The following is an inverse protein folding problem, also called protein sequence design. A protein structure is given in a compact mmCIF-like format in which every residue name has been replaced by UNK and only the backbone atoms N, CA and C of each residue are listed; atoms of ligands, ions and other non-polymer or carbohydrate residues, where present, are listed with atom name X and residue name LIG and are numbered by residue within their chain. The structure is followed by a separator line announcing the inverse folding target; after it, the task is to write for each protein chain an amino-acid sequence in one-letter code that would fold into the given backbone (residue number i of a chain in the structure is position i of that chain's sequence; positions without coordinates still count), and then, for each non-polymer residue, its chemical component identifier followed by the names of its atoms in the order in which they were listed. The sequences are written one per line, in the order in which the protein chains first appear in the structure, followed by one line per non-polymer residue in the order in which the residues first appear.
data_IF_843823973085
#
_entry.id   IF_843823973085
#
_cell.length_a   1.000
_cell.length_b   1.000
_cell.length_c   1.000
_cell.angle_alpha   90.00
_cell.angle_beta   90.00
_cell.angle_gamma   90.00
#
_symmetry.space_group_name_H-M   'P 1'
#
loop_
_entity.id
_entity.type
_entity.pdbx_description
1 polymer ?
#
# COMPACT_ATOMS: atom_id res chain seq x y z
N UNK A 1 -5.82 -15.02 18.06
CA UNK A 1 -5.69 -13.43 17.25
C UNK A 1 -6.98 -12.27 17.68
N UNK A 2 -6.85 -11.53 18.46
CA UNK A 2 -8.08 -10.67 18.68
C UNK A 2 -8.61 -10.21 17.43
N UNK A 3 -9.60 -10.19 16.69
CA UNK A 3 -10.01 -9.44 15.77
C UNK A 3 -10.38 -8.40 16.02
N UNK A 4 -9.07 -7.35 15.15
CA UNK A 4 -9.78 -6.43 15.19
C UNK A 4 -10.61 -5.31 15.05
N UNK A 5 -11.42 -6.10 14.06
CA UNK A 5 -12.58 -5.82 13.68
C UNK A 5 -13.89 -5.97 14.59
N UNK A 6 -13.75 -7.00 15.30
CA UNK A 6 -14.82 -6.87 16.38
C UNK A 6 -14.62 -6.11 17.72
N UNK A 7 -12.85 -5.79 17.38
CA UNK A 7 -12.67 -4.40 18.35
C UNK A 7 -13.24 -3.30 18.63
N UNK A 8 -13.21 -3.03 17.10
CA UNK A 8 -13.74 -1.68 16.51
C UNK A 8 -15.61 -1.63 17.13
N UNK A 9 -15.92 -2.48 16.59
CA UNK A 9 -17.01 -2.52 16.67
C UNK A 9 -18.00 -2.65 17.67
N UNK A 10 -17.26 -3.67 19.20
CA UNK A 10 -17.81 -2.65 20.43
C UNK A 10 -17.46 -1.21 20.96
N UNK A 11 -16.48 -0.89 20.32
CA UNK A 11 -16.14 0.12 20.53
C UNK A 11 -17.34 1.66 20.07
N UNK A 12 -17.72 1.51 18.95
CA UNK A 12 -18.68 1.78 18.13
C UNK A 12 -20.09 1.64 19.07
N UNK A 13 -20.38 0.58 19.37
CA UNK A 13 -21.46 0.17 20.38
C UNK A 13 -21.57 1.22 21.57
N UNK A 14 -20.58 1.12 22.22
CA UNK A 14 -20.04 1.87 23.29
C UNK A 14 -20.36 3.21 23.24
N UNK A 15 -19.97 3.73 21.75
CA UNK A 15 -19.77 5.56 21.89
C UNK A 15 -21.39 5.57 21.77
N UNK A 16 -22.22 4.68 21.69
CA UNK A 16 -23.47 5.04 20.70
C UNK A 16 -24.72 4.91 21.64
N UNK A 17 -24.11 4.02 22.65
CA UNK A 17 -24.32 4.07 24.26
C UNK A 17 -24.64 5.48 24.89
N UNK A 18 -23.45 6.02 25.11
CA UNK A 18 -22.92 7.77 25.47
C UNK A 18 -23.79 8.49 25.03
N UNK A 19 -24.26 8.46 23.58
CA UNK A 19 -24.89 9.40 22.78
C UNK A 19 -26.51 9.15 23.11
N UNK A 20 -27.19 8.30 23.16
CA UNK A 20 -28.44 8.05 24.05
C UNK A 20 -28.38 8.25 25.42
N UNK A 21 -26.97 7.73 26.36
CA UNK A 21 -27.00 8.21 27.59
C UNK A 21 -27.21 10.26 27.63
N UNK A 22 -26.32 10.74 26.90
CA UNK A 22 -26.42 12.03 26.63
C UNK A 22 -26.91 12.87 26.32
N UNK A 23 -28.95 11.99 26.03
CA UNK A 23 -29.94 12.88 25.51
C UNK A 23 -30.78 12.82 26.86
N UNK A 24 -30.97 11.55 27.70
CA UNK A 24 -31.33 11.34 28.68
C UNK A 24 -30.82 12.49 29.57
N UNK A 25 -29.54 12.50 29.97
CA UNK A 25 -28.92 13.68 31.00
C UNK A 25 -29.60 15.12 31.10
N UNK A 26 -30.39 15.35 29.80
CA UNK A 26 -30.52 16.64 29.91
C UNK A 26 -31.59 17.43 30.92
N UNK A 27 -31.93 16.30 31.51
CA UNK A 27 -32.95 16.25 32.84
C UNK A 27 -32.38 16.01 34.23
N UNK A 28 -31.01 15.80 34.19
CA UNK A 28 -30.18 15.82 35.93
C UNK A 28 -30.11 17.45 36.05
N UNK A 29 -30.37 17.23 37.38
CA UNK A 29 -30.46 18.74 37.98
C UNK A 29 -28.62 18.43 39.10
N UNK A 30 -28.04 17.73 39.52
CA UNK A 30 -27.34 17.42 40.22
C UNK A 30 -25.56 17.78 39.35
N UNK A 31 -24.96 18.27 40.09
CA UNK A 31 -23.65 19.21 39.67
C UNK A 31 -22.94 17.95 39.08
N UNK A 32 -22.97 17.20 40.54
CA UNK A 32 -21.66 16.42 40.45
C UNK A 32 -21.90 15.71 39.11
N UNK A 33 -23.38 14.99 39.25
CA UNK A 33 -23.21 13.78 38.00
C UNK A 33 -22.99 14.76 36.95
N UNK A 34 -23.22 16.02 36.43
CA UNK A 34 -22.81 16.31 35.47
C UNK A 34 -21.76 16.69 34.95
N UNK A 35 -20.55 16.97 35.60
CA UNK A 35 -19.46 16.66 35.71
C UNK A 35 -18.71 15.44 35.28
N UNK A 36 -19.17 14.37 36.14
CA UNK A 36 -18.49 12.83 35.77
C UNK A 36 -19.08 13.20 34.23
N UNK A 37 -19.89 12.93 34.02
CA UNK A 37 -20.43 13.21 32.62
C UNK A 37 -20.30 13.95 31.76
N UNK A 38 -19.55 14.61 31.85
CA UNK A 38 -18.49 15.51 31.00
C UNK A 38 -17.37 15.42 30.57
N UNK A 39 -16.78 14.54 31.92
CA UNK A 39 -15.29 14.02 31.95
C UNK A 39 -15.72 12.29 30.78
N UNK A 40 -16.38 12.07 30.77
CA UNK A 40 -17.11 10.45 30.36
C UNK A 40 -17.42 10.71 28.92
N UNK A 41 -18.07 12.15 28.14
CA UNK A 41 -17.88 12.65 27.22
C UNK A 41 -16.55 12.87 26.31
N UNK A 42 -15.63 13.64 27.06
CA UNK A 42 -14.48 13.66 26.62
C UNK A 42 -13.49 13.02 26.52
N UNK A 43 -13.93 11.46 27.56
CA UNK A 43 -13.04 10.61 27.01
C UNK A 43 -13.49 9.94 25.55
N UNK A 44 -14.94 9.67 25.79
CA UNK A 44 -15.76 9.37 24.64
C UNK A 44 -15.60 9.84 22.89
N UNK A 45 -14.83 11.40 22.98
CA UNK A 45 -14.77 12.03 21.85
C UNK A 45 -13.19 11.75 21.34
N UNK A 46 -11.92 11.39 22.10
CA UNK A 46 -11.09 11.11 22.43
C UNK A 46 -10.88 9.31 21.65
N UNK A 47 -11.78 8.67 22.30
CA UNK A 47 -12.01 7.66 21.78
C UNK A 47 -12.31 7.27 20.17
N UNK A 48 -13.23 8.64 19.84
CA UNK A 48 -14.19 8.62 18.56
C UNK A 48 -13.17 8.79 18.05
N UNK A 49 -11.88 9.66 17.78
CA UNK A 49 -10.92 10.28 17.37
C UNK A 49 -9.68 8.96 16.80
N UNK A 50 -9.63 8.73 17.87
CA UNK A 50 -8.77 7.26 17.73
C UNK A 50 -9.25 6.34 16.68
N UNK A 51 -10.58 5.67 16.94
CA UNK A 51 -11.33 5.20 15.85
C UNK A 51 -11.19 5.40 14.59
N UNK A 52 -11.15 6.49 14.33
CA UNK A 52 -11.63 6.94 12.96
C UNK A 52 -9.69 6.94 12.08
N UNK A 53 -8.80 7.40 13.44
CA UNK A 53 -7.54 7.52 12.51
C UNK A 53 -6.95 5.79 12.44
N UNK A 54 -7.42 4.74 13.48
CA UNK A 54 -7.12 3.55 12.96
C UNK A 54 -8.08 2.70 11.98
N UNK A 55 -9.12 3.12 11.44
CA UNK A 55 -10.10 2.82 9.96
C UNK A 55 -9.54 2.95 9.00
N UNK A 56 -8.70 4.66 9.13
CA UNK A 56 -7.96 5.31 7.86
C UNK A 56 -6.85 4.54 7.97
N UNK A 57 -5.79 4.26 8.81
CA UNK A 57 -5.05 3.37 8.96
C UNK A 57 -5.23 1.69 8.20
N UNK A 58 -6.29 0.81 8.74
CA UNK A 58 -6.60 -0.16 8.07
C UNK A 58 -6.75 -0.38 6.91
N UNK A 59 -7.55 0.98 6.34
CA UNK A 59 -8.01 1.18 4.78
C UNK A 59 -6.67 1.37 4.20
N UNK A 60 -5.59 1.94 4.37
CA UNK A 60 -4.31 2.36 3.96
C UNK A 60 -3.61 1.12 3.95
N UNK A 61 -3.35 0.39 5.21
CA UNK A 61 -2.71 -0.61 5.28
C UNK A 61 -3.33 -1.71 4.12
N UNK A 62 -4.70 -2.21 3.78
CA UNK A 62 -5.38 -3.29 3.31
C UNK A 62 -5.08 -2.51 1.68
N UNK A 63 -5.38 -1.52 1.14
CA UNK A 63 -4.62 -1.28 -0.37
C UNK A 63 -3.43 -1.16 -0.25
N UNK A 64 -2.57 -1.05 0.67
CA UNK A 64 -1.19 -1.52 0.38
C UNK A 64 -0.53 -2.96 0.11
N UNK A 65 -1.35 -4.04 0.65
CA UNK A 65 -1.25 -5.10 0.97
C UNK A 65 -2.08 -5.71 -0.51
N UNK A 66 -2.90 -5.24 -0.90
CA UNK A 66 -3.99 -6.02 -2.02
C UNK A 66 -3.36 -5.50 -3.27
N UNK A 67 -2.44 -4.20 -3.35
CA UNK A 67 -1.58 -3.75 -3.95
C UNK A 67 -0.05 -5.01 -4.12
N UNK A 68 0.67 -5.16 -3.27
CA UNK A 68 1.53 -5.98 -3.51
C UNK A 68 0.83 -7.47 -3.51
N UNK A 69 0.05 -8.09 -3.42
CA UNK A 69 -0.62 -9.48 -3.80
C UNK A 69 -0.69 -9.12 -5.34
N UNK A 70 -1.18 -8.53 -5.74
CA UNK A 70 -1.36 -8.33 -7.31
C UNK A 70 -0.49 -7.94 -8.20
N UNK A 71 1.43 -8.22 -7.73
CA UNK A 71 2.60 -8.02 -8.59
C UNK A 71 2.94 -9.31 -8.74
N UNK A 72 3.38 -9.01 -9.68
CA UNK A 72 4.20 -10.03 -10.59
C UNK A 72 5.51 -9.91 -11.22
N UNK A 73 6.64 -10.60 -10.74
CA UNK A 73 7.70 -10.31 -11.24
C UNK A 73 8.38 -10.95 -12.08
N UNK A 74 8.93 -10.70 -13.07
CA UNK A 74 9.74 -11.24 -13.88
C UNK A 74 10.61 -12.18 -13.94
N UNK A 75 10.73 -13.39 -13.69
CA UNK A 75 11.43 -14.42 -13.08
C UNK A 75 12.83 -14.19 -13.66
N UNK A 76 13.19 -13.49 -14.81
CA UNK A 76 14.48 -13.38 -15.66
C UNK A 76 14.76 -11.78 -15.99
N UNK A 77 14.26 -11.01 -14.26
CA UNK A 77 14.32 -9.65 -14.68
C UNK A 77 13.83 -9.26 -13.41
N UNK A 78 14.22 -7.48 -13.61
CA UNK A 78 13.95 -6.51 -12.27
C UNK A 78 12.82 -5.60 -13.32
N UNK A 79 12.14 -6.34 -13.71
CA UNK A 79 10.67 -6.06 -14.47
C UNK A 79 9.59 -6.47 -13.51
N UNK A 80 8.98 -5.65 -13.46
CA UNK A 80 7.52 -5.52 -12.51
C UNK A 80 5.83 -5.36 -13.41
N UNK A 81 5.44 -6.33 -13.10
CA UNK A 81 4.06 -6.01 -13.52
C UNK A 81 3.02 -6.35 -12.70
N UNK A 82 1.62 -5.52 -12.84
CA UNK A 82 0.63 -5.62 -11.94
C UNK A 82 -0.46 -6.37 -12.89
N UNK A 83 -1.02 -7.39 -11.77
CA UNK A 83 -2.32 -8.05 -12.51
C UNK A 83 -3.52 -7.60 -11.69
N UNK A 84 -4.42 -7.28 -12.54
CA UNK A 84 -5.71 -6.42 -11.77
C UNK A 84 -6.93 -7.77 -12.53
N UNK A 85 -7.76 -7.78 -11.97
CA UNK A 85 -8.73 -8.72 -12.76
C UNK A 85 -8.38 -8.96 -13.80
N UNK A 86 -7.35 -10.21 -14.20
CA UNK A 86 -6.79 -10.64 -14.81
C UNK A 86 -6.46 -10.12 -16.42
N UNK A 87 -6.25 -8.65 -15.91
CA UNK A 87 -5.51 -7.67 -16.92
C UNK A 87 -4.31 -7.10 -16.58
N UNK A 88 -3.01 -7.78 -17.33
CA UNK A 88 -1.43 -7.83 -16.97
C UNK A 88 -1.15 -6.08 -17.31
N UNK A 89 -0.85 -5.30 -16.56
CA UNK A 89 -0.30 -4.23 -16.64
C UNK A 89 1.17 -3.69 -16.48
N UNK A 90 2.16 -2.98 -17.20
CA UNK A 90 3.25 -2.56 -17.34
C UNK A 90 3.90 -2.44 -18.58
N UNK A 91 5.04 -2.60 -18.42
CA UNK A 91 6.09 -3.48 -17.21
C UNK A 91 6.39 -1.77 -16.30
N UNK A 92 6.45 -2.17 -15.13
CA UNK A 92 7.05 -0.54 -14.04
C UNK A 92 8.33 -0.84 -13.36
N UNK A 93 8.79 -0.07 -12.93
CA UNK A 93 10.28 -0.06 -12.12
C UNK A 93 9.98 -0.19 -11.03
N UNK A 94 10.89 -1.98 -10.81
CA UNK A 94 10.41 -2.48 -9.85
C UNK A 94 11.58 -1.75 -8.45
N UNK A 95 12.60 -1.18 -8.93
CA UNK A 95 13.50 -0.33 -8.08
C UNK A 95 12.81 0.87 -7.19
N UNK A 96 12.04 1.74 -8.19
CA UNK A 96 11.01 2.92 -7.84
C UNK A 96 10.41 2.47 -6.84
N UNK A 97 9.91 1.43 -7.04
CA UNK A 97 8.32 0.79 -6.14
C UNK A 97 8.77 -0.18 -4.76
N UNK A 98 9.89 -0.45 -4.89
CA UNK A 98 10.64 -0.57 -3.90
C UNK A 98 10.94 0.14 -2.54
N UNK A 99 11.75 1.03 -3.44
CA UNK A 99 12.23 2.78 -2.57
C UNK A 99 11.51 2.89 -2.24
N UNK A 100 10.22 3.99 -2.87
CA UNK A 100 9.44 4.69 -2.91
C UNK A 100 7.98 4.23 -2.89
N UNK A 101 7.94 3.28 -3.02
CA UNK A 101 6.24 2.38 -3.45
C UNK A 101 5.79 3.14 -4.63
N UNK A 102 6.26 4.04 -5.59
CA UNK A 102 5.91 4.82 -6.91
C UNK A 102 5.55 3.82 -7.86
N UNK A 103 4.45 3.49 -8.73
CA UNK A 103 4.57 2.95 -9.78
C UNK A 103 5.10 3.49 -11.15
N UNK A 104 6.15 3.54 -11.50
CA UNK A 104 6.83 4.40 -12.57
C UNK A 104 6.96 3.71 -13.88
N UNK A 105 6.15 3.60 -15.10
CA UNK A 105 6.25 2.75 -16.03
C UNK A 105 7.47 3.00 -16.47
N UNK A 106 8.04 1.60 -17.22
CA UNK A 106 9.57 1.60 -17.86
C UNK A 106 9.16 2.41 -19.61
N UNK A 107 9.83 2.96 -19.79
CA UNK A 107 10.24 3.31 -21.23
C UNK A 107 10.90 2.06 -22.15
N UNK A 108 10.35 1.64 -23.56
CA UNK A 108 10.53 0.70 -24.17
C UNK A 108 11.49 1.03 -25.20
N UNK A 109 12.94 0.38 -24.80
CA UNK A 109 13.83 0.97 -26.11
C UNK A 109 14.21 -0.21 -27.19
N UNK A 110 13.53 -0.95 -27.19
CA UNK A 110 13.02 -2.01 -28.07
C UNK A 110 13.89 -3.22 -27.83
N UNK A 111 13.98 -4.73 -28.44
CA UNK A 111 14.75 -5.75 -28.23
C UNK A 111 14.58 -6.16 -26.48
N UNK A 112 13.70 -5.94 -26.11
CA UNK A 112 13.31 -6.33 -24.68
C UNK A 112 14.59 -5.38 -23.57
N UNK A 113 14.35 -4.39 -23.93
CA UNK A 113 15.45 -3.21 -23.04
C UNK A 113 14.63 -2.36 -22.79
N UNK A 114 14.43 -2.07 -21.28
CA UNK A 114 13.59 -0.77 -20.72
C UNK A 114 14.62 0.05 -19.77
N UNK A 115 14.35 1.21 -19.71
CA UNK A 115 14.77 2.44 -18.93
C UNK A 115 13.52 3.19 -18.20
N UNK A 116 14.25 3.20 -16.73
CA UNK A 116 13.08 3.69 -16.10
C UNK A 116 13.31 5.60 -16.06
N UNK A 117 12.44 6.23 -16.60
CA UNK A 117 12.75 7.77 -16.99
C UNK A 117 13.09 8.51 -15.62
N UNK A 118 12.66 7.87 -14.33
CA UNK A 118 12.63 8.65 -13.18
C UNK A 118 14.22 8.58 -12.35
N UNK A 119 14.42 6.59 -12.28
CA UNK A 119 15.67 7.03 -11.51
C UNK A 119 17.03 6.21 -12.45
N UNK A 120 16.62 6.36 -13.92
CA UNK A 120 17.73 6.12 -14.69
C UNK A 120 17.93 4.30 -15.47
N UNK A 121 17.27 3.76 -14.17
CA UNK A 121 17.79 2.25 -14.19
C UNK A 121 17.82 1.93 -15.68
N UNK A 122 18.32 0.81 -15.70
CA UNK A 122 18.06 -0.17 -17.15
C UNK A 122 17.56 -1.45 -16.73
N UNK A 123 16.61 -2.21 -17.46
CA UNK A 123 16.11 -3.50 -17.12
C UNK A 123 16.13 -3.96 -18.43
N UNK A 124 16.53 -5.39 -18.38
CA UNK A 124 16.57 -6.57 -19.41
C UNK A 124 15.77 -7.76 -19.87
N UNK A 125 15.43 -8.10 -20.38
CA UNK A 125 15.04 -9.39 -20.98
C UNK A 125 16.38 -10.34 -20.53
N UNK A 126 16.08 -11.61 -20.05
CA UNK A 126 17.22 -12.56 -20.39
C UNK A 126 18.05 -12.64 -22.06
N UNK A 127 16.88 -12.51 -22.81
CA UNK A 127 17.53 -12.82 -24.28
C UNK A 127 17.95 -11.75 -24.57
N UNK A 128 17.73 -10.29 -23.74
CA UNK A 128 18.50 -9.24 -24.74
C UNK A 128 19.91 -9.47 -23.94
N UNK A 129 20.27 -9.91 -22.70
CA UNK A 129 21.21 -10.35 -22.26
C UNK A 129 22.52 -11.46 -23.23
N UNK A 130 21.56 -12.49 -23.49
CA UNK A 130 22.02 -13.58 -24.49
C UNK A 130 22.43 -13.27 -25.51
N UNK A 131 21.64 -11.79 -26.72
CA UNK A 131 22.22 -11.20 -27.72
C UNK A 131 23.27 -10.75 -27.74
N UNK A 132 23.51 -9.64 -26.32
CA UNK A 132 24.61 -8.96 -26.39
C UNK A 132 25.85 -9.61 -26.06
N UNK A 133 26.05 -10.80 -25.42
CA UNK A 133 26.92 -11.78 -25.44
C UNK A 133 27.20 -12.64 -26.57
N UNK A 134 26.37 -12.97 -26.80
CA UNK A 134 26.47 -13.62 -28.67
C UNK A 134 27.38 -12.12 -29.51
N UNK A 135 26.76 -11.09 -29.13
CA UNK A 135 27.61 -10.06 -30.73
C UNK A 135 29.08 -9.77 -29.45
N UNK A 136 29.40 -10.17 -28.80
CA UNK A 136 30.84 -10.03 -27.52
C UNK A 136 31.81 -10.88 -28.32
N UNK A 137 31.05 -11.91 -28.22
CA UNK A 137 31.73 -13.32 -28.64
C UNK A 137 32.24 -13.42 -30.25
N UNK A 138 31.02 -12.77 -31.21
CA UNK A 138 31.78 -12.48 -32.46
C UNK A 138 32.50 -11.72 -32.97
N UNK A 139 32.66 -10.48 -32.34
CA UNK A 139 33.55 -9.89 -32.61
C UNK A 139 34.72 -9.91 -31.61
N UNK A 140 35.17 -10.60 -30.51
CA UNK A 140 36.20 -11.58 -30.33
C UNK A 140 36.71 -12.15 -31.36
N UNK A 141 35.97 -13.18 -32.20
CA UNK A 141 36.38 -14.16 -32.63
C UNK A 141 37.14 -13.34 -34.22
N UNK A 142 36.11 -12.32 -34.53
CA UNK A 142 36.56 -11.58 -35.67
C UNK A 142 37.77 -10.64 -35.64
N UNK A 143 38.00 -10.36 -34.51
CA UNK A 143 39.49 -9.79 -34.40
C UNK A 143 40.52 -9.95 -33.18
N UNK A 144 40.58 -11.62 -33.44
CA UNK A 144 41.80 -12.74 -32.34
C UNK A 144 42.04 -11.96 -31.14
N UNK A 145 41.00 -11.25 -30.28
CA UNK A 145 42.18 -10.76 -29.54
C UNK A 145 40.40 -11.63 -27.96
#
# INVERSE_FOLDING_TARGET
MIDIVAAIEAIKISINCVKVVSEGLKAIKEVDQKLDFLEMKQQLVKLTENLLNAEEKIYELDTKLSLQQSIEHQSDGNIMWIIKELKRSGPYCSTCFGDEGKTITLNDNGDGSWNCPKCKNHFHTKQWRQDQDEKHRRIKRLYKV
#
